data_IF_108836758373
#
_entry.id   IF_108836758373
#
_cell.length_a   1.000
_cell.length_b   1.000
_cell.length_c   1.000
_cell.angle_alpha   90.00
_cell.angle_beta   90.00
_cell.angle_gamma   90.00
#
_symmetry.space_group_name_H-M   'P 1'
#
loop_
_entity.id
_entity.type
_entity.pdbx_description
1 polymer ?
#
# COMPACT_ATOMS: atom_id res chain seq x y z
N UNK A 1 26.21 18.52 -1.22
CA UNK A 1 25.47 17.56 -2.14
C UNK A 1 26.10 15.62 -1.93
N UNK A 2 26.74 15.43 -0.88
CA UNK A 2 26.93 14.49 -0.77
C UNK A 2 26.22 13.31 -0.43
N UNK A 3 25.14 13.18 -0.01
CA UNK A 3 24.02 11.87 0.26
C UNK A 3 23.43 11.83 -1.08
N UNK A 4 23.48 12.51 -1.93
CA UNK A 4 22.56 12.10 -3.40
C UNK A 4 23.65 11.36 -4.07
N UNK A 5 25.05 11.81 -4.37
CA UNK A 5 25.77 11.37 -4.91
C UNK A 5 26.31 9.93 -4.62
N UNK A 6 26.57 9.69 -3.36
CA UNK A 6 26.96 8.43 -2.40
C UNK A 6 25.70 7.45 -2.45
N UNK A 7 24.34 7.88 -2.31
CA UNK A 7 23.45 6.59 -2.21
C UNK A 7 22.43 7.39 -3.04
N UNK A 8 22.07 8.42 -3.53
CA UNK A 8 20.73 8.99 -3.91
C UNK A 8 20.89 8.20 -5.33
N UNK A 9 21.80 8.11 -6.07
CA UNK A 9 21.77 8.43 -7.59
C UNK A 9 21.44 6.72 -7.72
N UNK A 10 22.57 5.93 -7.29
CA UNK A 10 22.21 4.22 -6.90
C UNK A 10 20.78 4.18 -6.64
N UNK A 11 20.16 4.83 -5.64
CA UNK A 11 18.60 4.24 -5.17
C UNK A 11 17.71 4.63 -6.38
N UNK A 12 17.55 5.95 -7.05
CA UNK A 12 17.02 6.27 -7.99
C UNK A 12 17.46 5.06 -8.99
N UNK A 13 18.48 5.21 -9.64
CA UNK A 13 18.75 3.74 -10.44
C UNK A 13 17.82 2.94 -9.94
N UNK A 14 17.68 1.99 -9.32
CA UNK A 14 17.85 1.22 -8.86
C UNK A 14 15.92 0.86 -8.86
N UNK A 15 15.48 1.96 -8.58
CA UNK A 15 14.06 2.12 -8.43
C UNK A 15 12.77 2.09 -9.97
N UNK A 16 13.80 2.18 -10.81
CA UNK A 16 13.67 2.32 -12.25
C UNK A 16 13.00 0.76 -12.35
N UNK A 17 12.28 0.84 -13.38
CA UNK A 17 11.21 -0.54 -13.77
C UNK A 17 12.25 -1.07 -15.11
N UNK A 18 12.76 -0.39 -15.78
CA UNK A 18 13.88 -0.41 -16.89
C UNK A 18 15.00 -0.66 -16.00
N UNK A 19 15.95 -1.17 -14.98
CA UNK A 19 16.64 -0.98 -14.23
C UNK A 19 17.70 -2.62 -14.31
N UNK A 20 19.12 -2.36 -15.08
CA UNK A 20 19.33 -3.04 -14.99
C UNK A 20 20.64 -3.87 -13.91
N UNK A 21 21.01 -5.05 -14.14
CA UNK A 21 21.03 -6.15 -12.56
C UNK A 21 21.97 -5.16 -12.07
N UNK A 22 23.07 -5.01 -12.76
CA UNK A 22 24.11 -3.84 -12.08
C UNK A 22 23.60 -2.55 -11.24
N UNK A 23 22.89 -2.13 -11.69
CA UNK A 23 22.63 -1.00 -11.34
C UNK A 23 21.30 -0.96 -10.10
N UNK A 24 21.15 -2.45 -10.04
CA UNK A 24 19.92 -3.09 -9.29
C UNK A 24 21.11 -3.53 -7.86
N UNK A 25 22.11 -4.23 -8.18
CA UNK A 25 23.23 -4.59 -7.26
C UNK A 25 24.10 -3.49 -6.56
N UNK A 26 23.76 -2.62 -7.45
CA UNK A 26 24.92 -1.20 -6.80
C UNK A 26 23.84 -0.43 -5.78
N UNK A 27 22.31 -0.63 -6.05
CA UNK A 27 21.74 0.24 -5.58
C UNK A 27 21.30 -0.61 -4.14
N UNK A 28 21.08 -2.20 -3.84
CA UNK A 28 21.19 -2.69 -2.78
C UNK A 28 22.63 -2.06 -1.66
N UNK A 29 23.88 -2.16 -2.45
CA UNK A 29 24.82 -2.17 -1.19
C UNK A 29 24.73 -0.56 -1.04
N UNK A 30 24.10 0.43 -1.30
CA UNK A 30 23.72 1.53 -1.12
C UNK A 30 23.19 1.54 -0.01
N UNK A 31 21.66 1.13 -0.15
CA UNK A 31 20.68 0.75 0.68
C UNK A 31 21.09 0.08 2.45
N UNK A 32 22.44 -0.82 1.87
CA UNK A 32 22.66 -1.61 3.64
C UNK A 32 23.83 -0.92 4.07
N UNK A 33 24.53 -0.09 3.52
CA UNK A 33 25.71 0.76 3.60
C UNK A 33 25.10 2.18 4.96
N UNK A 34 23.61 2.56 4.32
CA UNK A 34 23.09 3.59 4.49
C UNK A 34 22.47 3.24 5.67
N UNK A 35 21.47 1.84 5.11
CA UNK A 35 20.71 1.53 7.08
C UNK A 35 21.61 0.76 7.96
N UNK A 36 22.94 0.55 7.71
CA UNK A 36 24.08 0.55 9.24
C UNK A 36 24.24 1.85 9.34
N UNK A 37 24.37 2.95 8.66
CA UNK A 37 24.50 3.72 9.25
C UNK A 37 23.50 4.93 10.41
N UNK A 38 22.47 4.36 9.86
CA UNK A 38 21.13 4.90 10.51
C UNK A 38 20.53 4.18 11.43
N UNK A 39 21.12 2.82 11.84
CA UNK A 39 20.63 1.60 12.56
C UNK A 39 21.12 2.17 14.02
N UNK A 40 22.30 2.75 14.54
CA UNK A 40 22.53 2.87 15.63
C UNK A 40 21.50 4.21 16.48
N UNK A 41 20.67 4.93 15.67
CA UNK A 41 20.10 5.85 16.08
C UNK A 41 18.82 5.81 16.11
N UNK A 42 18.25 4.84 15.54
CA UNK A 42 17.00 4.05 15.94
C UNK A 42 16.63 2.92 16.62
N UNK A 43 16.12 3.41 17.91
CA UNK A 43 15.45 3.18 18.87
C UNK A 43 14.13 2.40 18.76
N UNK A 44 14.13 1.36 17.95
CA UNK A 44 12.65 0.95 17.95
C UNK A 44 12.81 -0.59 18.54
N UNK A 45 12.04 -0.72 19.72
CA UNK A 45 11.32 -2.08 20.52
C UNK A 45 10.23 -3.17 19.39
N UNK A 46 10.27 -4.13 19.16
CA UNK A 46 9.01 -4.96 19.30
C UNK A 46 8.14 -5.19 20.02
N UNK A 47 7.20 -5.28 20.31
CA UNK A 47 5.78 -5.22 21.04
C UNK A 47 6.36 -6.77 21.73
N UNK A 48 6.74 -7.57 20.84
CA UNK A 48 7.27 -9.23 21.31
C UNK A 48 7.82 -9.19 22.34
N UNK A 49 8.90 -8.16 22.98
CA UNK A 49 9.41 -8.20 23.88
C UNK A 49 9.12 -7.55 25.06
N UNK A 50 7.94 -6.82 25.14
CA UNK A 50 7.73 -6.34 26.06
C UNK A 50 6.66 -6.69 26.76
N UNK A 51 5.41 -7.49 26.24
CA UNK A 51 4.23 -7.82 26.36
C UNK A 51 4.24 -9.15 25.80
N UNK A 52 4.79 -10.08 26.58
CA UNK A 52 4.19 -11.91 26.55
C UNK A 52 2.59 -12.22 27.11
N UNK A 53 1.90 -11.27 27.16
CA UNK A 53 0.37 -11.85 27.98
C UNK A 53 -0.16 -10.61 27.38
N UNK A 54 0.10 -10.07 26.12
CA UNK A 54 -1.02 -9.85 25.43
C UNK A 54 -1.80 -10.32 24.22
N UNK A 55 -3.11 -10.83 24.43
CA UNK A 55 -3.68 -11.81 23.38
C UNK A 55 -3.25 -11.67 22.16
N UNK A 56 -3.22 -12.55 21.30
CA UNK A 56 -2.44 -12.32 19.77
C UNK A 56 -3.45 -11.59 18.92
N UNK A 57 -3.34 -10.41 18.42
CA UNK A 57 -3.40 -9.55 17.08
C UNK A 57 -4.39 -10.08 16.38
N UNK A 58 -5.66 -9.47 16.75
CA UNK A 58 -7.07 -10.52 15.33
C UNK A 58 -7.45 -9.08 14.77
N UNK A 59 -7.20 -9.53 13.59
CA UNK A 59 -7.43 -8.30 12.46
C UNK A 59 -9.02 -9.30 11.96
N UNK A 60 -9.68 -7.95 12.11
CA UNK A 60 -11.21 -8.43 11.73
C UNK A 60 -11.98 -7.22 10.18
N UNK A 61 -12.17 -8.17 9.28
CA UNK A 61 -12.14 -7.23 7.96
C UNK A 61 -13.67 -7.39 8.31
N UNK A 62 -14.57 -6.29 8.23
CA UNK A 62 -15.71 -6.16 8.46
C UNK A 62 -16.38 -5.61 7.37
N UNK A 63 -17.21 -6.70 6.76
CA UNK A 63 -17.60 -6.14 5.29
C UNK A 63 -18.75 -5.33 5.66
N UNK A 64 -19.76 -4.42 5.18
CA UNK A 64 -20.92 -3.13 5.52
C UNK A 64 -21.26 -3.21 4.25
N UNK A 65 -22.60 -3.84 3.99
CA UNK A 65 -23.39 -3.70 2.71
C UNK A 65 -23.69 -2.03 2.67
N UNK A 66 -24.12 -1.81 1.49
CA UNK A 66 -24.42 -0.27 1.35
C UNK A 66 -25.93 -0.63 1.18
N UNK A 67 -26.47 0.54 2.23
CA UNK A 67 -27.82 1.14 2.58
C UNK A 67 -28.56 1.75 1.00
N UNK A 68 -30.20 0.74 1.14
CA UNK A 68 -30.98 1.28 -0.56
C UNK A 68 -30.44 3.01 -0.70
N UNK A 69 -30.64 3.76 0.25
CA UNK A 69 -30.04 4.97 0.12
C UNK A 69 -28.85 5.15 -0.56
N UNK A 70 -28.14 4.60 0.24
CA UNK A 70 -26.02 4.96 -0.19
C UNK A 70 -26.10 4.55 -1.53
N UNK A 71 -26.53 3.11 -1.97
CA UNK A 71 -27.05 2.56 -3.47
C UNK A 71 -26.94 3.62 -4.36
N UNK A 72 -28.49 4.14 -3.84
CA UNK A 72 -29.03 5.15 -5.16
C UNK A 72 -28.11 6.16 -5.37
N UNK A 73 -27.75 6.85 -4.11
CA UNK A 73 -27.06 7.76 -4.14
C UNK A 73 -25.75 7.80 -5.31
N UNK A 74 -24.98 6.79 -5.07
CA UNK A 74 -23.83 6.17 -5.83
C UNK A 74 -24.35 6.22 -7.14
N UNK A 75 -25.42 5.41 -7.57
CA UNK A 75 -25.90 5.42 -8.89
C UNK A 75 -26.12 7.04 -9.52
N UNK A 76 -26.88 7.52 -8.66
CA UNK A 76 -27.03 9.19 -9.37
C UNK A 76 -25.66 9.92 -9.48
N UNK A 77 -24.50 9.78 -8.63
CA UNK A 77 -23.37 10.49 -8.46
C UNK A 77 -22.41 9.08 -9.75
N UNK A 78 -22.53 8.23 -9.88
CA UNK A 78 -21.85 7.32 -11.35
C UNK A 78 -22.50 8.46 -12.08
N UNK A 79 -23.40 8.35 -12.28
CA UNK A 79 -24.46 9.00 -13.73
C UNK A 79 -24.07 10.45 -14.30
N UNK A 80 -23.48 11.38 -13.03
CA UNK A 80 -23.72 12.68 -12.90
C UNK A 80 -22.22 12.91 -13.87
N UNK A 81 -21.96 14.20 -14.24
CA UNK A 81 -20.99 14.78 -14.86
C UNK A 81 -19.74 15.42 -13.29
N UNK A 82 -20.41 15.17 -12.14
CA UNK A 82 -19.62 15.54 -11.27
C UNK A 82 -18.49 14.48 -10.87
N UNK A 83 -18.95 13.26 -11.29
CA UNK A 83 -17.60 12.45 -11.22
C UNK A 83 -16.26 12.68 -12.53
N UNK A 84 -16.76 13.69 -13.32
CA UNK A 84 -15.86 14.23 -14.03
C UNK A 84 -15.09 15.13 -13.65
N UNK A 85 -15.73 15.90 -12.96
CA UNK A 85 -15.24 17.42 -12.16
C UNK A 85 -14.46 16.96 -10.73
N UNK A 86 -14.89 15.86 -10.25
CA UNK A 86 -14.01 15.15 -9.21
C UNK A 86 -12.53 14.37 -9.74
N UNK A 87 -12.86 14.09 -10.96
CA UNK A 87 -11.81 13.09 -11.25
C UNK A 87 -10.81 13.98 -11.42
N UNK A 88 -11.18 15.20 -12.17
CA UNK A 88 -10.24 16.26 -12.64
C UNK A 88 -9.72 16.63 -11.88
N UNK A 89 -10.53 17.10 -10.46
CA UNK A 89 -9.36 17.67 -9.29
C UNK A 89 -8.46 16.74 -8.43
N UNK A 90 -8.97 15.21 -8.63
CA UNK A 90 -8.38 13.96 -8.29
C UNK A 90 -7.05 14.10 -8.39
N UNK A 91 -6.64 13.94 -10.21
CA UNK A 91 -5.20 14.01 -10.99
C UNK A 91 -5.07 15.71 -10.66
N UNK A 92 -5.30 16.57 -10.16
CA UNK A 92 -4.46 17.88 -10.07
C UNK A 92 -3.54 17.25 -8.91
N UNK A 93 -4.86 16.63 -7.92
CA UNK A 93 -3.68 16.34 -6.26
C UNK A 93 -3.11 15.20 -6.20
N UNK A 94 -2.59 14.70 -7.98
CA UNK A 94 -1.47 13.64 -7.56
C UNK A 94 -0.11 13.95 -8.19
N UNK A 95 0.02 14.90 -7.17
CA UNK A 95 1.92 14.71 -7.08
C UNK A 95 1.93 14.79 -5.53
N UNK A 96 2.66 13.70 -5.31
CA UNK A 96 3.25 13.13 -3.73
C UNK A 96 2.17 11.90 -3.46
N UNK A 97 1.94 10.93 -4.08
CA UNK A 97 2.72 9.64 -3.26
C UNK A 97 2.09 8.39 -4.12
N UNK A 98 2.96 7.51 -4.03
CA UNK A 98 3.21 5.69 -5.17
C UNK A 98 2.79 5.00 -4.25
N UNK A 99 1.28 5.09 -4.53
CA UNK A 99 0.65 3.68 -3.58
C UNK A 99 -0.14 2.79 -5.07
N UNK A 100 -0.18 1.53 -4.90
CA UNK A 100 -0.61 0.89 -6.30
C UNK A 100 -2.17 1.08 -6.74
N UNK A 101 -2.76 1.68 -7.52
CA UNK A 101 -4.03 1.86 -7.90
C UNK A 101 -4.39 0.35 -8.41
N UNK A 102 -5.91 0.19 -7.54
CA UNK A 102 -6.81 -0.86 -8.23
C UNK A 102 -7.88 -0.67 -8.95
N UNK A 103 -7.47 -1.69 -10.65
CA UNK A 103 -7.84 -1.36 -12.10
C UNK A 103 -9.34 -1.27 -12.11
N UNK A 104 -9.91 -0.46 -12.50
CA UNK A 104 -11.19 -0.42 -12.15
C UNK A 104 -12.08 -1.62 -13.21
N UNK A 105 -12.64 -2.56 -12.46
CA UNK A 105 -13.10 -3.68 -12.77
C UNK A 105 -14.76 -3.04 -13.16
N UNK A 106 -15.63 -3.34 -13.98
CA UNK A 106 -16.72 -3.42 -14.29
C UNK A 106 -17.67 -3.78 -12.93
N UNK A 107 -18.84 -3.36 -12.51
CA UNK A 107 -19.71 -3.80 -11.58
C UNK A 107 -20.52 -5.12 -12.24
N UNK A 108 -20.35 -6.18 -12.33
CA UNK A 108 -21.39 -7.38 -12.35
C UNK A 108 -21.21 -8.06 -11.18
N UNK A 109 -22.80 -8.03 -10.44
CA UNK A 109 -23.28 -8.61 -9.11
C UNK A 109 -22.68 -10.06 -9.07
N UNK A 110 -21.45 -10.39 -8.53
CA UNK A 110 -21.45 -10.95 -7.11
C UNK A 110 -19.56 -10.81 -6.75
N UNK A 111 -19.89 -11.58 -5.47
CA UNK A 111 -18.69 -11.49 -5.01
C UNK A 111 -17.39 -11.24 -5.48
N UNK A 112 -16.30 -10.19 -5.19
CA UNK A 112 -15.04 -10.09 -5.33
C UNK A 112 -14.45 -9.92 -4.52
N UNK A 113 -13.80 -11.08 -4.11
CA UNK A 113 -13.00 -11.30 -3.05
C UNK A 113 -11.41 -10.42 -3.43
N UNK A 114 -11.17 -9.36 -2.59
CA UNK A 114 -10.43 -8.73 -2.59
C UNK A 114 -9.08 -9.35 -1.87
N UNK A 115 -8.01 -9.82 -2.12
CA UNK A 115 -7.29 -11.04 -0.91
C UNK A 115 -6.34 -9.24 -0.66
N UNK A 116 -6.04 -9.17 0.82
CA UNK A 116 -5.39 -8.54 1.37
C UNK A 116 -3.69 -8.80 1.97
N UNK A 117 -3.79 -10.04 0.86
CA UNK A 117 -2.12 -10.81 0.79
C UNK A 117 -0.78 -10.75 0.42
N UNK A 118 -1.01 -8.94 -0.19
CA UNK A 118 0.21 -8.78 -0.35
C UNK A 118 1.35 -7.92 0.11
N UNK A 119 0.86 -7.89 1.45
CA UNK A 119 2.19 -6.94 2.38
C UNK A 119 2.17 -6.90 3.79
N UNK A 120 1.66 -8.70 4.04
CA UNK A 120 2.65 -9.04 5.05
C UNK A 120 2.87 -10.21 4.74
N UNK A 121 3.77 -11.10 5.06
CA UNK A 121 4.04 -12.38 4.46
C UNK A 121 3.55 -13.61 5.75
N UNK A 122 3.60 -12.51 6.46
CA UNK A 122 2.87 -13.74 8.25
C UNK A 122 1.51 -13.61 8.64
N UNK A 123 0.40 -12.99 7.73
CA UNK A 123 -1.23 -12.71 7.93
C UNK A 123 -1.69 -14.16 7.75
N UNK A 124 -1.97 -15.10 8.01
CA UNK A 124 -3.05 -16.18 7.90
C UNK A 124 -4.38 -15.96 8.34
N UNK A 125 -4.99 -14.61 7.52
CA UNK A 125 -6.50 -14.91 7.44
C UNK A 125 -7.55 -16.07 7.36
N UNK A 126 -7.96 -16.49 8.55
CA UNK A 126 -8.50 -17.49 8.70
C UNK A 126 -10.45 -16.72 7.96
N UNK A 127 -10.51 -17.30 6.81
CA UNK A 127 -12.03 -17.36 6.08
C UNK A 127 -13.19 -18.17 6.69
N UNK A 128 -13.52 -17.65 7.78
CA UNK A 128 -15.17 -17.89 8.14
C UNK A 128 -16.17 -18.00 7.39
N UNK A 129 -16.39 -18.84 6.40
CA UNK A 129 -17.69 -19.18 5.42
C UNK A 129 -18.82 -18.85 5.60
N UNK A 130 -19.81 -17.57 5.85
CA UNK A 130 -21.12 -17.35 6.15
C UNK A 130 -22.01 -18.40 5.55
N UNK A 131 -23.15 -19.23 6.31
CA UNK A 131 -23.88 -19.79 6.06
C UNK A 131 -25.46 -19.25 5.15
#
# INVERSE_FOLDING_TARGET
>A
MQFQATYGTALFAAKDPKCSAKDAEAGILAMEALHKQVMPFLLRRTKDRVLSDLPDKIILDRYCNLSLLQLKLYDKFSSSNAKQEISTIVKENKIEESGPQPKATRPCVSGIVVPIKTLWPSFTCNRGKPT
#
